data_IF_340898436545
#
_entry.id   IF_340898436545
#
_cell.length_a   1.000
_cell.length_b   1.000
_cell.length_c   1.000
_cell.angle_alpha   90.00
_cell.angle_beta   90.00
_cell.angle_gamma   90.00
#
_symmetry.space_group_name_H-M   'P 1'
#
loop_
_entity.id
_entity.type
_entity.pdbx_description
1 polymer ?
#
# COMPACT_ATOMS: atom_id res chain seq x y z
N UNK A 1 3.65 -6.13 1.25
CA UNK A 1 5.39 -5.83 0.36
C UNK A 1 5.72 -7.01 -0.68
N UNK A 2 5.13 -7.80 -1.24
CA UNK A 2 5.42 -8.76 -2.17
C UNK A 2 4.79 -7.78 -3.75
N UNK A 3 3.95 -7.24 -3.88
CA UNK A 3 3.72 -6.46 -4.90
C UNK A 3 4.60 -5.36 -5.65
N UNK A 4 5.10 -4.77 -4.48
CA UNK A 4 6.17 -3.64 -4.88
C UNK A 4 7.02 -4.24 -5.69
N UNK A 5 8.06 -5.24 -5.29
CA UNK A 5 9.07 -6.00 -5.65
C UNK A 5 8.81 -6.73 -6.84
N UNK A 6 7.27 -6.90 -7.29
CA UNK A 6 6.64 -7.58 -8.50
C UNK A 6 6.70 -6.13 -9.63
N UNK A 7 6.53 -4.73 -9.14
CA UNK A 7 6.86 -3.94 -10.23
C UNK A 7 8.26 -3.36 -10.35
N UNK A 8 9.23 -3.57 -8.94
CA UNK A 8 10.55 -3.75 -9.33
C UNK A 8 11.13 -4.39 -10.53
N UNK A 9 10.56 -5.75 -10.26
CA UNK A 9 11.38 -6.37 -11.33
C UNK A 9 10.82 -5.80 -12.45
N UNK A 10 9.41 -5.69 -12.56
CA UNK A 10 9.21 -4.81 -14.04
C UNK A 10 9.64 -4.23 -14.85
N UNK A 11 10.17 -3.29 -13.72
CA UNK A 11 10.66 -2.00 -14.07
C UNK A 11 11.78 -2.44 -14.59
N UNK A 12 13.01 -3.22 -13.98
CA UNK A 12 13.91 -3.38 -13.87
C UNK A 12 13.90 -4.84 -15.97
N UNK A 13 13.06 -5.56 -15.66
CA UNK A 13 13.17 -6.06 -17.55
C UNK A 13 12.53 -5.15 -18.37
N UNK A 14 11.72 -4.00 -18.39
CA UNK A 14 11.15 -2.97 -19.21
C UNK A 14 12.88 -2.23 -19.50
N UNK A 15 13.01 -1.43 -18.80
CA UNK A 15 13.98 -0.59 -18.64
C UNK A 15 15.26 -0.18 -17.72
N UNK A 16 15.54 -1.33 -17.28
CA UNK A 16 16.90 -1.95 -16.46
C UNK A 16 16.55 -1.12 -15.51
N UNK A 17 16.52 -0.17 -14.50
CA UNK A 17 16.72 0.74 -14.07
C UNK A 17 15.34 0.93 -12.22
N UNK A 18 15.60 0.94 -11.01
CA UNK A 18 14.87 1.48 -9.89
C UNK A 18 14.63 3.04 -9.99
N UNK A 19 13.19 3.26 -9.81
CA UNK A 19 12.73 4.76 -9.47
C UNK A 19 13.24 4.99 -8.26
N UNK A 20 14.09 6.42 -7.80
CA UNK A 20 14.49 6.73 -6.59
C UNK A 20 13.71 6.12 -4.97
N UNK A 21 12.16 6.41 -5.61
CA UNK A 21 11.53 6.33 -4.31
C UNK A 21 10.84 4.81 -3.70
N UNK A 22 11.72 3.69 -4.78
CA UNK A 22 11.52 2.13 -4.50
C UNK A 22 12.53 2.09 -3.42
N UNK A 23 12.96 1.15 -2.41
CA UNK A 23 14.15 0.24 -1.99
C UNK A 23 14.63 -0.49 -2.70
N UNK A 24 15.68 -0.21 -3.06
CA UNK A 24 17.38 -1.13 -3.55
C UNK A 24 16.90 -2.42 -2.75
N UNK A 25 16.78 -3.32 -4.14
CA UNK A 25 16.86 -4.87 -3.89
C UNK A 25 18.08 -5.31 -3.54
N UNK A 26 18.71 -4.81 -4.89
CA UNK A 26 20.27 -5.25 -4.84
C UNK A 26 20.98 -3.93 -5.49
N UNK A 27 22.12 -4.05 -6.10
CA UNK A 27 23.17 -3.51 -6.29
C UNK A 27 22.52 -2.76 -8.12
N UNK A 28 21.49 -2.61 -8.17
CA UNK A 28 20.44 -2.34 -9.10
C UNK A 28 20.83 -0.64 -9.29
N UNK A 29 20.85 -0.01 -10.57
CA UNK A 29 20.99 1.17 -11.28
C UNK A 29 19.52 2.12 -10.61
N UNK A 30 20.05 3.33 -10.39
CA UNK A 30 18.80 4.05 -10.49
C UNK A 30 18.44 4.61 -11.52
N UNK A 31 17.38 4.99 -11.74
CA UNK A 31 16.59 5.40 -12.97
C UNK A 31 17.06 7.05 -12.89
N UNK A 32 17.99 7.32 -14.42
CA UNK A 32 17.96 8.52 -14.61
C UNK A 32 16.74 9.20 -15.28
N UNK A 33 16.48 10.59 -15.72
CA UNK A 33 15.35 11.20 -16.40
C UNK A 33 14.94 10.77 -17.75
N UNK A 34 15.85 10.08 -18.57
CA UNK A 34 15.46 9.32 -20.15
C UNK A 34 14.99 7.98 -19.62
N UNK A 35 15.14 7.13 -18.27
CA UNK A 35 14.89 6.03 -17.70
C UNK A 35 13.19 6.11 -17.34
N UNK A 36 13.26 7.26 -16.52
CA UNK A 36 12.01 7.57 -16.15
C UNK A 36 11.10 7.78 -17.11
N UNK A 37 11.27 8.42 -17.80
CA UNK A 37 10.83 8.62 -19.49
C UNK A 37 10.07 7.55 -20.00
N UNK A 38 11.19 6.50 -19.79
CA UNK A 38 10.81 5.04 -20.09
C UNK A 38 9.58 4.05 -19.53
N UNK A 39 9.98 4.80 -18.08
CA UNK A 39 9.05 3.44 -17.49
C UNK A 39 7.52 4.33 -17.51
N UNK A 40 7.43 5.86 -17.88
CA UNK A 40 6.20 6.65 -17.84
C UNK A 40 5.19 6.01 -19.14
N UNK A 41 6.13 5.54 -20.33
CA UNK A 41 5.25 4.62 -21.45
C UNK A 41 4.68 3.50 -20.62
N UNK A 42 5.19 2.89 -19.91
CA UNK A 42 4.23 1.63 -19.50
C UNK A 42 3.41 1.95 -17.85
N UNK A 43 3.36 3.42 -17.50
CA UNK A 43 2.71 3.51 -16.10
C UNK A 43 1.32 2.61 -16.30
N UNK A 44 0.48 2.75 -16.76
CA UNK A 44 -0.62 1.62 -16.95
C UNK A 44 -0.49 0.04 -16.33
N UNK A 45 0.67 -0.32 -17.45
CA UNK A 45 1.05 -1.59 -16.94
C UNK A 45 1.35 -2.28 -15.60
N UNK A 46 2.47 -0.94 -15.06
CA UNK A 46 2.90 -1.39 -13.82
C UNK A 46 2.10 -0.67 -13.06
N UNK A 47 1.24 -0.07 -12.77
CA UNK A 47 -0.01 0.09 -12.38
C UNK A 47 -0.99 -0.44 -12.10
N UNK A 48 -1.52 -1.37 -12.92
CA UNK A 48 -2.39 -2.34 -13.31
C UNK A 48 -1.90 -4.03 -12.80
N UNK A 49 -0.85 -3.58 -12.98
CA UNK A 49 -0.07 -5.43 -12.91
C UNK A 49 -0.22 -6.22 -14.33
N UNK A 50 -0.64 -5.76 -15.29
CA UNK A 50 -1.61 -6.37 -16.07
C UNK A 50 -0.85 -5.91 -17.53
N UNK A 51 -0.48 -7.10 -18.27
CA UNK A 51 0.17 -6.86 -19.56
C UNK A 51 -0.66 -6.39 -20.84
N UNK A 52 -0.21 -6.16 -21.85
CA UNK A 52 -0.80 -5.23 -22.65
C UNK A 52 -2.15 -6.58 -23.92
N UNK A 53 -2.07 -7.97 -23.21
CA UNK A 53 -3.16 -8.30 -23.32
C UNK A 53 -4.38 -8.94 -22.71
N UNK A 54 -4.04 -8.11 -21.38
CA UNK A 54 -5.15 -8.17 -20.41
C UNK A 54 -4.87 -9.06 -19.80
N UNK A 55 -3.54 -10.04 -20.11
CA UNK A 55 -3.44 -11.32 -18.96
C UNK A 55 -2.53 -10.19 -18.03
N UNK A 56 -2.81 -10.94 -16.33
CA UNK A 56 -2.47 -10.43 -15.08
C UNK A 56 -1.08 -11.12 -14.86
N UNK A 57 -0.13 -10.17 -14.93
CA UNK A 57 1.51 -10.62 -14.60
C UNK A 57 1.62 -11.67 -13.03
N UNK A 58 2.06 -12.79 -13.88
CA UNK A 58 1.63 -13.59 -12.68
C UNK A 58 3.12 -13.18 -11.30
N UNK A 59 2.53 -12.30 -10.60
CA UNK A 59 3.75 -11.73 -9.61
C UNK A 59 3.73 -12.93 -8.16
N UNK A 60 2.62 -13.90 -8.00
CA UNK A 60 2.83 -15.41 -6.97
C UNK A 60 2.32 -14.70 -5.52
N UNK A 61 2.03 -13.21 -5.89
CA UNK A 61 1.81 -12.66 -4.09
C UNK A 61 0.50 -13.16 -4.01
N UNK A 62 0.58 -13.95 -2.63
CA UNK A 62 -0.88 -14.55 -1.88
C UNK A 62 -1.31 -12.98 -0.96
N UNK A 63 -2.49 -12.81 -0.75
CA UNK A 63 -2.67 -12.24 0.90
C UNK A 63 -2.10 -12.49 2.08
N UNK A 64 -2.06 -11.61 2.77
CA UNK A 64 -0.90 -11.81 4.13
C UNK A 64 -2.25 -12.53 5.19
N UNK A 65 -1.98 -13.92 5.97
CA UNK A 65 -3.13 -14.63 6.81
C UNK A 65 -3.63 -13.27 7.69
N UNK A 66 -2.60 -12.74 8.28
CA UNK A 66 -2.94 -12.00 9.44
C UNK A 66 -2.61 -10.66 8.86
N UNK A 67 -3.80 -9.58 8.91
CA UNK A 67 -3.75 -8.27 8.48
C UNK A 67 -4.18 -7.19 9.45
N UNK A 68 -2.90 -6.38 10.04
CA UNK A 68 -3.13 -5.66 11.23
C UNK A 68 -4.06 -3.86 10.53
N UNK A 69 -5.39 -3.91 10.49
CA UNK A 69 -5.71 -2.53 9.64
C UNK A 69 -6.16 -1.25 11.46
N UNK A 70 -5.61 -0.64 10.80
CA UNK A 70 -5.50 0.70 11.81
C UNK A 70 -6.30 1.86 11.20
N UNK A 71 -6.91 1.93 12.24
CA UNK A 71 -8.50 3.45 11.48
C UNK A 71 -8.15 4.36 12.31
N UNK A 72 -7.41 5.89 11.84
CA UNK A 72 -7.48 6.97 12.18
C UNK A 72 -8.38 7.25 12.13
N UNK A 73 -8.97 7.99 13.69
CA UNK A 73 -9.73 8.69 13.88
C UNK A 73 -9.34 10.00 13.82
N UNK A 74 -10.19 10.61 12.94
CA UNK A 74 -9.53 12.37 13.22
C UNK A 74 -10.03 12.99 14.06
N UNK A 75 -9.21 13.67 14.80
CA UNK A 75 -8.86 14.61 15.77
C UNK A 75 -9.35 16.09 15.36
N UNK A 76 -11.03 16.58 15.29
CA UNK A 76 -11.17 17.95 15.67
C UNK A 76 -9.57 18.62 15.90
N UNK A 77 -9.41 19.68 14.80
CA UNK A 77 -8.55 20.66 16.05
C UNK A 77 -8.72 21.71 16.82
N UNK A 78 -7.79 21.25 18.01
CA UNK A 78 -8.41 21.99 19.04
C UNK A 78 -7.65 22.89 19.22
N UNK A 79 -7.90 24.61 18.86
CA UNK A 79 -6.88 25.45 19.43
C UNK A 79 -6.41 25.30 20.60
N UNK A 80 -4.97 25.22 20.84
CA UNK A 80 -4.22 25.33 22.18
C UNK A 80 -4.90 26.54 23.10
N UNK A 81 -5.85 26.84 23.31
CA UNK A 81 -5.77 28.37 23.27
C UNK A 81 -6.18 28.77 24.85
N UNK A 82 -5.74 28.27 25.97
CA UNK A 82 -4.71 28.38 27.20
C UNK A 82 -5.29 26.81 28.53
N UNK A 83 -3.79 26.76 28.59
CA UNK A 83 -3.73 25.77 29.82
C UNK A 83 -4.80 24.22 29.46
N UNK A 84 -3.44 23.22 29.36
CA UNK A 84 -3.84 21.79 29.21
C UNK A 84 -5.06 21.79 30.14
N UNK A 85 -6.04 21.30 29.46
CA UNK A 85 -7.12 20.53 29.66
C UNK A 85 -7.39 19.29 28.50
N UNK A 86 -6.22 18.44 28.85
CA UNK A 86 -6.44 17.06 27.39
C UNK A 86 -7.57 16.73 28.06
N UNK A 87 -9.01 16.56 27.42
CA UNK A 87 -9.84 15.55 27.23
C UNK A 87 -9.44 14.29 26.43
N UNK A 88 -8.76 13.39 26.32
CA UNK A 88 -8.74 12.17 25.98
C UNK A 88 -9.73 11.09 25.91
N UNK A 89 -10.63 11.01 24.85
CA UNK A 89 -11.33 9.96 24.53
C UNK A 89 -11.79 9.60 23.33
N UNK A 90 -12.35 8.31 22.68
CA UNK A 90 -12.72 8.54 21.63
C UNK A 90 -14.17 8.71 21.36
N UNK A 91 -14.17 10.05 20.29
CA UNK A 91 -15.53 10.60 19.71
C UNK A 91 -16.21 9.19 19.33
N UNK A 92 -16.07 8.05 18.69
CA UNK A 92 -16.82 7.06 17.46
C UNK A 92 -16.83 5.41 17.56
N UNK A 93 -17.27 5.20 17.80
CA UNK A 93 -16.70 3.78 18.28
C UNK A 93 -16.78 3.17 16.35
N UNK A 94 -15.38 2.50 16.02
CA UNK A 94 -15.74 1.46 14.69
C UNK A 94 -16.80 0.69 15.01
N UNK A 95 -17.33 0.43 13.54
CA UNK A 95 -18.63 -0.23 13.38
C UNK A 95 -18.11 -1.92 13.28
N UNK A 96 -16.89 -1.85 13.19
CA UNK A 96 -16.50 -3.39 12.65
C UNK A 96 -16.24 -4.46 13.39
N UNK A 97 -16.79 -4.00 14.65
CA UNK A 97 -16.73 -5.44 15.65
C UNK A 97 -17.75 -5.77 15.94
N UNK A 98 -18.74 -5.95 15.55
CA UNK A 98 -19.83 -7.19 15.90
C UNK A 98 -20.67 -8.09 15.10
N UNK A 99 -19.66 -8.14 13.97
CA UNK A 99 -20.16 -9.78 13.12
C UNK A 99 -19.69 -10.95 13.69
N UNK A 100 -18.85 -10.96 14.70
CA UNK A 100 -18.09 -12.33 14.96
C UNK A 100 -18.28 -13.16 16.39
N UNK A 101 -19.65 -12.31 16.73
CA UNK A 101 -20.29 -12.96 18.16
C UNK A 101 -21.88 -13.31 18.03
N UNK A 102 -21.71 -13.93 16.33
CA UNK A 102 -23.06 -14.76 16.44
C UNK A 102 -23.09 -16.45 15.71
N UNK A 103 -21.68 -17.04 15.72
CA UNK A 103 -21.99 -18.24 15.56
C UNK A 103 -21.32 -19.53 16.76
N UNK A 104 -21.32 -18.49 18.04
CA UNK A 104 -20.71 -19.58 19.17
C UNK A 104 -22.25 -19.82 20.00
N UNK A 105 -23.14 -20.24 19.97
CA UNK A 105 -24.18 -21.24 20.76
C UNK A 105 -25.44 -21.49 19.89
N UNK A 106 -24.95 -22.97 19.57
CA UNK A 106 -26.42 -23.90 19.72
C UNK A 106 -25.47 -25.08 18.87
N UNK A 107 -25.10 -25.78 20.39
CA UNK A 107 -25.07 -27.44 19.93
C UNK A 107 -24.85 -27.56 21.43
#
# INVERSE_FOLDING_TARGET
MCRMECRIRLCLKYCHCIPHFYRRIGDEQLCDVEGLHCLSKYKDELYKLQDSSGKKVMCGCYPLCDDVNYVLQSNALQEWFLGTNLQWGMVTYPRNEIQEGHHLRLH
#
